data_IF_251073841881
#
_entry.id   IF_251073841881
#
_cell.length_a   1.000
_cell.length_b   1.000
_cell.length_c   1.000
_cell.angle_alpha   90.00
_cell.angle_beta   90.00
_cell.angle_gamma   90.00
#
_symmetry.space_group_name_H-M   'P 1'
#
loop_
_entity.id
_entity.type
_entity.pdbx_description
1 polymer ?
#
# COMPACT_ATOMS: atom_id res chain seq x y z
N UNK A 1 10.57 14.89 -22.34
CA UNK A 1 10.77 15.45 -20.83
C UNK A 1 9.33 15.15 -19.45
N UNK A 2 8.75 15.04 -19.96
CA UNK A 2 7.79 14.71 -18.29
C UNK A 2 8.28 13.39 -17.33
N UNK A 3 9.29 12.67 -18.20
CA UNK A 3 9.18 11.14 -17.48
C UNK A 3 11.15 11.56 -16.73
N UNK A 4 12.11 12.42 -17.50
CA UNK A 4 13.04 12.92 -16.39
C UNK A 4 12.95 13.40 -15.72
N UNK A 5 11.78 14.42 -15.44
CA UNK A 5 11.45 15.63 -14.91
C UNK A 5 10.39 14.73 -13.68
N UNK A 6 9.62 14.06 -14.06
CA UNK A 6 8.85 13.14 -12.47
C UNK A 6 10.34 12.21 -12.02
N UNK A 7 11.13 11.73 -12.50
CA UNK A 7 12.61 10.97 -11.84
C UNK A 7 13.03 11.65 -10.89
N UNK A 8 13.47 12.88 -11.53
CA UNK A 8 14.18 13.97 -10.49
C UNK A 8 13.67 14.62 -9.36
N UNK A 9 12.33 14.92 -9.91
CA UNK A 9 10.92 14.97 -8.63
C UNK A 9 11.06 14.05 -7.62
N UNK A 10 11.11 12.41 -7.82
CA UNK A 10 11.34 11.54 -6.90
C UNK A 10 12.44 11.72 -6.21
N UNK A 11 13.31 11.80 -6.99
CA UNK A 11 15.29 11.86 -6.29
C UNK A 11 14.80 12.29 -5.49
N UNK A 12 14.30 13.72 -5.69
CA UNK A 12 14.58 14.94 -4.70
C UNK A 12 13.96 14.53 -3.40
N UNK A 13 12.31 14.19 -3.51
CA UNK A 13 11.97 14.07 -2.66
C UNK A 13 12.01 12.69 -1.12
N UNK A 14 12.79 11.62 -1.72
CA UNK A 14 13.57 10.77 -1.27
C UNK A 14 14.97 11.15 0.17
N UNK A 15 15.91 12.54 -1.15
CA UNK A 15 16.93 13.31 -0.40
C UNK A 15 16.55 14.13 0.79
N UNK A 16 15.32 14.77 0.92
CA UNK A 16 15.62 15.74 1.32
C UNK A 16 13.74 16.11 2.51
N UNK A 17 13.69 16.68 3.56
CA UNK A 17 12.25 16.80 4.06
C UNK A 17 11.63 18.10 3.32
N UNK A 18 10.93 17.86 2.69
CA UNK A 18 10.13 18.76 1.58
C UNK A 18 8.60 19.10 2.17
N UNK A 19 8.93 19.01 3.20
CA UNK A 19 7.29 19.63 3.76
C UNK A 19 6.79 20.74 3.33
N UNK A 20 7.34 21.44 2.99
CA UNK A 20 6.63 22.63 2.66
C UNK A 20 6.20 22.46 0.90
N UNK A 21 6.80 21.51 0.75
CA UNK A 21 6.33 21.31 -0.92
C UNK A 21 5.08 20.13 -0.92
N UNK A 22 4.80 19.86 0.41
CA UNK A 22 4.60 17.62 0.20
C UNK A 22 3.36 17.36 -0.42
N UNK A 23 2.17 18.65 -0.64
CA UNK A 23 1.24 19.40 -0.75
C UNK A 23 0.99 18.99 -2.42
N UNK A 24 2.13 19.75 -2.87
CA UNK A 24 2.04 20.05 -4.12
C UNK A 24 3.16 19.10 -5.01
N UNK A 25 3.62 18.36 -4.48
CA UNK A 25 4.61 16.89 -4.91
C UNK A 25 3.43 15.63 -5.12
N UNK A 26 2.53 16.03 -3.88
CA UNK A 26 1.35 14.55 -3.61
C UNK A 26 0.68 14.79 -4.84
N UNK A 27 -0.20 15.90 -5.17
CA UNK A 27 -0.94 16.31 -5.78
C UNK A 27 -0.48 16.35 -7.80
N UNK A 28 1.11 16.24 -7.39
CA UNK A 28 1.85 16.35 -9.02
C UNK A 28 1.91 14.18 -9.21
N UNK A 29 2.40 14.12 -8.65
CA UNK A 29 2.54 11.92 -7.82
C UNK A 29 1.10 11.79 -7.93
N UNK A 30 0.08 12.37 -7.69
CA UNK A 30 -1.74 11.67 -7.74
C UNK A 30 -1.86 11.59 -8.89
N UNK A 31 -1.54 12.58 -9.89
CA UNK A 31 -2.26 12.67 -11.29
C UNK A 31 -1.20 11.85 -12.28
N UNK A 32 -0.19 11.31 -11.55
CA UNK A 32 0.50 10.34 -12.34
C UNK A 32 0.02 8.77 -12.18
N UNK A 33 -0.11 8.54 -11.25
CA UNK A 33 -1.21 7.06 -10.89
C UNK A 33 -1.66 6.87 -11.59
N UNK A 34 -2.50 7.57 -12.31
CA UNK A 34 -3.70 7.14 -13.74
C UNK A 34 -2.69 7.17 -14.85
N UNK A 35 -1.95 7.34 -15.11
CA UNK A 35 -0.71 7.27 -16.21
C UNK A 35 -1.13 6.07 -17.02
N UNK A 36 -1.41 6.38 -18.29
CA UNK A 36 -1.25 5.10 -18.90
C UNK A 36 0.16 4.21 -19.35
N UNK A 37 1.45 5.14 -19.15
CA UNK A 37 3.06 4.79 -18.82
C UNK A 37 3.07 4.17 -17.66
N UNK A 38 3.40 2.52 -17.46
CA UNK A 38 4.18 2.25 -16.53
C UNK A 38 4.75 2.32 -16.03
N UNK A 39 5.95 3.44 -16.43
CA UNK A 39 7.13 3.68 -15.91
C UNK A 39 6.69 4.78 -15.12
N UNK A 40 5.85 5.71 -15.73
CA UNK A 40 5.37 6.95 -14.95
C UNK A 40 4.44 6.37 -13.90
N UNK A 41 3.91 5.28 -13.68
CA UNK A 41 3.20 5.27 -12.55
C UNK A 41 4.41 4.58 -11.42
N UNK A 42 5.24 3.73 -11.70
CA UNK A 42 6.61 3.40 -11.34
C UNK A 42 7.04 4.66 -10.39
N UNK A 43 7.42 5.65 -11.20
CA UNK A 43 7.83 6.36 -10.53
C UNK A 43 7.17 7.23 -9.52
N UNK A 44 5.97 7.47 -9.90
CA UNK A 44 5.00 8.48 -8.90
C UNK A 44 4.55 7.33 -7.64
N UNK A 45 4.54 6.09 -7.68
CA UNK A 45 4.79 5.16 -6.81
C UNK A 45 5.24 5.39 -6.03
N UNK A 46 6.59 4.99 -6.20
CA UNK A 46 8.33 5.24 -5.69
C UNK A 46 8.45 6.81 -4.68
N UNK A 47 8.03 7.65 -5.43
CA UNK A 47 7.82 9.13 -4.92
C UNK A 47 6.29 8.90 -3.81
N UNK A 48 5.53 7.85 -3.99
CA UNK A 48 4.40 8.36 -3.14
C UNK A 48 4.82 7.58 -1.81
N UNK A 49 6.01 6.91 -1.44
CA UNK A 49 6.54 5.65 -0.69
C UNK A 49 7.41 6.55 -0.11
N UNK A 50 8.05 7.45 -1.16
CA UNK A 50 8.68 7.90 0.10
C UNK A 50 7.78 9.38 1.27
N UNK A 51 6.95 10.05 0.27
CA UNK A 51 5.86 10.77 0.93
C UNK A 51 5.01 10.05 2.08
N UNK A 52 4.70 9.05 1.91
CA UNK A 52 3.95 8.30 3.06
C UNK A 52 4.64 8.29 4.35
N UNK A 53 5.99 8.66 4.59
CA UNK A 53 6.56 8.39 5.62
C UNK A 53 6.30 9.66 5.96
N UNK A 54 5.98 11.04 5.74
CA UNK A 54 6.05 12.02 6.52
C UNK A 54 3.81 12.09 6.85
N UNK A 55 3.74 12.10 8.38
CA UNK A 55 2.71 12.48 8.80
C UNK A 55 2.15 13.65 7.94
N UNK A 56 2.62 14.60 7.49
CA UNK A 56 1.88 15.76 7.17
C UNK A 56 1.06 15.23 5.64
N UNK A 57 1.16 14.31 5.01
CA UNK A 57 0.33 13.52 4.05
C UNK A 57 -0.33 13.18 4.44
N UNK A 58 -0.78 12.65 5.29
CA UNK A 58 -1.53 11.14 5.34
C UNK A 58 -3.04 11.18 4.86
N UNK A 59 -3.49 12.60 5.43
CA UNK A 59 -4.80 12.76 4.61
C UNK A 59 -5.37 12.81 3.18
N UNK A 60 -3.99 13.06 2.87
CA UNK A 60 -3.72 12.92 1.18
C UNK A 60 -3.75 11.88 0.33
N UNK A 61 -2.57 11.25 1.27
CA UNK A 61 -3.00 9.35 1.07
C UNK A 61 -4.28 8.70 1.06
N UNK A 62 -4.95 8.84 2.41
CA UNK A 62 -6.12 8.30 2.56
C UNK A 62 -6.77 8.69 1.66
N UNK A 63 -7.12 10.27 1.15
CA UNK A 63 -7.94 10.49 0.03
C UNK A 63 -7.69 9.42 -1.11
N UNK A 64 -6.86 9.04 -1.46
CA UNK A 64 -5.89 8.11 -2.78
C UNK A 64 -6.64 6.20 -2.32
N UNK A 65 -6.60 5.92 -1.20
CA UNK A 65 -6.72 4.63 -0.70
C UNK A 65 -7.53 3.51 -1.50
N UNK A 66 -8.78 4.23 -1.77
CA UNK A 66 -9.30 3.07 -3.04
C UNK A 66 -8.89 3.10 -4.25
N UNK A 67 -8.19 4.28 -4.86
CA UNK A 67 -7.21 4.31 -6.23
C UNK A 67 -5.82 2.87 -5.76
N UNK A 68 -5.49 3.55 -4.55
CA UNK A 68 -4.31 2.30 -4.44
C UNK A 68 -4.83 0.77 -3.98
N UNK A 69 -6.15 0.78 -3.65
CA UNK A 69 -6.90 -0.92 -3.27
C UNK A 69 -6.87 -1.49 -5.08
N UNK A 70 -7.21 -0.76 -6.04
CA UNK A 70 -7.86 -1.20 -7.39
C UNK A 70 -6.25 -1.27 -7.44
N UNK A 71 -5.66 -0.86 -7.75
CA UNK A 71 -4.20 -0.90 -8.08
C UNK A 71 -3.31 -2.23 -7.93
N UNK A 72 -3.91 -2.86 -6.34
CA UNK A 72 -3.06 -3.73 -5.49
C UNK A 72 -3.74 -5.31 -6.45
N UNK A 73 -4.13 -5.34 -7.38
CA UNK A 73 -4.54 -5.97 -8.55
C UNK A 73 -3.75 -5.74 -9.92
N UNK A 74 -2.88 -5.45 -10.16
CA UNK A 74 -2.47 -4.76 -11.65
C UNK A 74 -1.06 -5.88 -11.49
N UNK A 75 -0.85 -6.59 -12.99
CA UNK A 75 -0.12 -7.39 -13.02
C UNK A 75 1.58 -7.03 -12.58
N UNK A 76 1.91 -6.59 -12.78
CA UNK A 76 2.94 -5.66 -12.22
C UNK A 76 3.18 -5.63 -10.99
N UNK A 77 4.47 -6.77 -10.05
CA UNK A 77 4.83 -6.88 -9.04
C UNK A 77 5.03 -6.04 -8.48
N UNK A 78 5.91 -5.31 -9.09
CA UNK A 78 6.49 -4.03 -8.47
C UNK A 78 5.88 -3.15 -8.31
N UNK A 79 4.70 -2.52 -9.05
CA UNK A 79 3.76 -1.26 -8.67
C UNK A 79 2.90 -2.50 -7.31
N UNK A 80 2.86 -3.52 -7.32
CA UNK A 80 2.16 -3.98 -6.04
C UNK A 80 3.00 -3.79 -5.05
N UNK A 81 4.39 -4.00 -4.85
CA UNK A 81 5.01 -4.19 -3.94
C UNK A 81 5.35 -2.16 -3.45
N UNK A 82 4.73 -1.78 -3.53
CA UNK A 82 5.29 -0.20 -4.46
C UNK A 82 3.72 0.28 -3.24
N UNK A 83 2.59 -0.24 -3.57
CA UNK A 83 1.67 0.06 -3.04
C UNK A 83 1.10 -0.35 -1.55
N UNK A 84 1.62 -1.84 -1.87
CA UNK A 84 2.16 -2.01 0.30
C UNK A 84 2.61 -1.72 0.93
N UNK A 85 3.84 -1.12 0.80
CA UNK A 85 4.63 -0.43 1.42
C UNK A 85 4.30 1.13 1.59
N UNK A 86 3.45 1.79 0.76
CA UNK A 86 2.27 3.15 1.24
C UNK A 86 1.39 2.49 2.26
N UNK A 87 0.39 1.79 2.35
CA UNK A 87 -0.14 1.21 3.46
C UNK A 87 0.90 0.66 4.44
N UNK A 88 2.28 0.37 4.71
CA UNK A 88 2.71 -0.23 5.38
C UNK A 88 3.28 1.22 5.93
N UNK A 89 3.74 2.16 5.40
CA UNK A 89 3.88 3.13 6.42
C UNK A 89 2.74 4.20 6.79
N UNK A 90 2.16 3.94 6.47
CA UNK A 90 0.46 5.18 6.79
C UNK A 90 0.08 3.96 8.04
N UNK A 91 0.29 2.68 8.14
CA UNK A 91 0.15 2.29 8.80
C UNK A 91 1.34 2.12 10.79
N UNK A 92 2.32 2.30 10.06
CA UNK A 92 3.35 2.72 10.73
C UNK A 92 3.09 3.76 12.40
N UNK A 93 2.55 4.45 12.20
CA UNK A 93 2.01 5.52 12.79
C UNK A 93 0.57 5.40 13.12
N UNK A 94 0.86 4.55 14.11
CA UNK A 94 -0.31 3.75 15.40
C UNK A 94 -1.51 4.89 15.99
N UNK A 95 -1.21 5.89 15.44
CA UNK A 95 -2.25 7.26 15.82
C UNK A 95 -3.14 7.22 15.18
N UNK A 96 -3.40 6.27 13.80
CA UNK A 96 -4.60 6.83 13.05
C UNK A 96 -5.16 4.63 12.61
N UNK A 97 -6.09 5.12 14.04
CA UNK A 97 -7.26 3.64 13.51
C UNK A 97 -7.76 4.14 11.86
N UNK A 98 -7.84 2.45 11.28
CA UNK A 98 -8.37 2.32 10.07
C UNK A 98 -10.04 2.08 10.71
N UNK A 99 -10.97 2.59 9.74
CA UNK A 99 -12.24 2.68 9.93
C UNK A 99 -12.51 1.13 9.45
N UNK A 100 -13.35 0.03 9.83
CA UNK A 100 -13.37 -1.20 10.23
C UNK A 100 -14.03 -1.65 8.65
N UNK A 101 -14.92 -1.14 8.11
CA UNK A 101 -15.05 -1.00 6.25
C UNK A 101 -14.04 -1.21 5.71
N UNK A 102 -13.34 0.17 5.63
CA UNK A 102 -11.94 0.14 5.23
C UNK A 102 -11.17 -1.08 5.42
N UNK A 103 -10.59 -1.44 6.61
CA UNK A 103 -9.92 -2.35 6.74
C UNK A 103 -10.24 -3.91 6.44
N UNK A 104 -11.84 -3.77 6.35
CA UNK A 104 -11.79 -5.61 5.77
C UNK A 104 -12.06 -5.36 4.46
N UNK A 105 -12.44 -4.20 3.41
CA UNK A 105 -12.27 -4.45 2.13
C UNK A 105 -10.86 -4.54 1.94
N UNK A 106 -9.43 -3.77 2.30
CA UNK A 106 -8.20 -4.22 2.58
C UNK A 106 -7.54 -5.65 2.60
N UNK A 107 -8.20 -6.06 4.03
CA UNK A 107 -7.95 -7.49 3.97
C UNK A 107 -8.26 -8.20 2.91
N UNK A 108 -9.86 -7.87 2.34
CA UNK A 108 -10.09 -8.84 1.39
C UNK A 108 -9.65 -9.20 -0.05
N UNK A 109 -8.57 -7.99 -0.75
CA UNK A 109 -7.78 -7.46 -1.50
C UNK A 109 -6.60 -8.31 -0.76
N UNK A 110 -5.94 -8.11 0.33
CA UNK A 110 -4.66 -8.65 0.56
C UNK A 110 -4.89 -10.24 0.35
N UNK A 111 -5.88 -10.67 0.36
CA UNK A 111 -6.21 -12.16 0.76
C UNK A 111 -5.89 -13.14 -0.83
N UNK A 112 -5.82 -12.17 -1.93
CA UNK A 112 -5.97 -12.56 -2.97
C UNK A 112 -4.09 -12.53 -3.43
N UNK A 113 -3.67 -12.13 -2.44
CA UNK A 113 -2.01 -11.48 -2.82
C UNK A 113 -1.22 -12.69 -2.12
N UNK A 114 -1.49 -13.58 -0.90
CA UNK A 114 -0.84 -14.07 -0.29
C UNK A 114 -0.44 -15.45 -1.08
N UNK A 115 -1.35 -15.94 -2.29
CA UNK A 115 -0.41 -16.78 -3.46
C UNK A 115 0.05 -16.38 -4.61
N UNK A 116 0.24 -14.96 -4.63
CA UNK A 116 1.14 -14.43 -5.26
C UNK A 116 3.15 -15.26 -5.85
N UNK A 117 3.30 -15.32 -7.36
CA UNK A 117 4.24 -15.56 -7.31
C UNK A 117 5.74 -14.75 -7.04
N UNK A 118 5.06 -13.55 -7.05
CA UNK A 118 6.21 -12.88 -6.59
C UNK A 118 6.39 -12.66 -4.49
N UNK A 119 7.54 -13.70 -4.31
CA UNK A 119 7.46 -13.82 -2.80
C UNK A 119 7.79 -12.34 -2.40
N UNK A 120 8.12 -11.42 -2.39
CA UNK A 120 8.44 -10.39 -2.06
C UNK A 120 6.76 -9.22 -1.50
N UNK A 121 5.83 -9.77 -2.50
CA UNK A 121 4.66 -8.97 -3.02
C UNK A 121 4.02 -10.07 -1.60
N UNK A 122 4.19 -11.58 -1.54
CA UNK A 122 3.85 -12.20 -0.85
C UNK A 122 3.72 -12.04 0.67
N UNK A 123 5.01 -11.32 1.02
CA UNK A 123 5.31 -11.69 2.44
C UNK A 123 5.08 -10.15 2.90
N UNK A 124 5.16 -8.86 1.81
CA UNK A 124 4.93 -7.47 2.31
C UNK A 124 2.62 -7.84 2.45
N UNK A 125 2.47 -8.33 1.76
CA UNK A 125 0.83 -8.36 1.78
C UNK A 125 0.40 -9.30 3.31
N UNK A 126 1.06 -10.13 3.36
CA UNK A 126 0.76 -11.43 5.21
C UNK A 126 1.22 -10.10 6.13
N UNK A 127 2.54 -9.46 5.67
CA UNK A 127 2.60 -8.57 6.75
C UNK A 127 1.66 -7.13 7.16
N UNK A 128 1.12 -6.34 6.06
CA UNK A 128 0.33 -5.61 5.97
C UNK A 128 -1.39 -6.04 6.64
N UNK A 129 -1.23 -7.28 6.10
CA UNK A 129 -2.27 -7.92 6.62
C UNK A 129 -2.25 -8.08 8.12
N UNK A 130 -1.50 -7.95 8.79
CA UNK A 130 -0.99 -8.39 10.52
C UNK A 130 -1.42 -7.07 11.09
N UNK A 131 -0.51 -6.04 10.04
CA UNK A 131 -0.65 -4.57 11.18
C UNK A 131 -2.41 -4.20 10.85
N UNK A 132 -3.29 -4.49 9.77
CA UNK A 132 -4.37 -3.91 9.85
C UNK A 132 -5.18 -4.91 10.86
N UNK A 133 -5.03 -6.27 11.35
CA UNK A 133 -5.34 -6.95 12.29
C UNK A 133 -5.62 -6.02 13.69
N UNK A 134 -4.03 -5.61 13.89
CA UNK A 134 -3.76 -4.75 14.81
C UNK A 134 -4.68 -3.80 15.26
N UNK A 135 -4.52 -2.91 13.94
CA UNK A 135 -5.28 -1.54 14.05
C UNK A 135 -6.98 -1.55 14.26
N UNK A 136 -7.50 -2.44 14.06
CA UNK A 136 -8.85 -2.28 14.26
C UNK A 136 -9.83 -2.29 15.41
N UNK A 137 -10.58 -2.09 15.66
CA UNK A 137 -11.75 -2.25 16.84
C UNK A 137 -11.85 -3.56 16.91
N UNK A 138 -12.49 -4.04 18.28
CA UNK A 138 -12.39 -5.38 18.67
C UNK A 138 -13.71 -6.13 17.85
N UNK A 139 -14.35 -5.04 17.55
CA UNK A 139 -15.72 -5.57 16.64
C UNK A 139 -15.35 -6.10 15.74
N UNK A 140 -14.28 -5.18 14.83
CA UNK A 140 -13.99 -5.48 13.26
C UNK A 140 -12.67 -6.80 13.71
N UNK A 141 -11.98 -6.62 14.29
CA UNK A 141 -11.18 -7.70 15.07
C UNK A 141 -11.41 -9.08 14.65
N UNK A 142 -12.89 -9.34 15.21
CA UNK A 142 -13.63 -10.81 14.86
C UNK A 142 -13.95 -10.87 13.33
N UNK A 143 -14.31 -10.27 12.72
CA UNK A 143 -14.53 -10.49 10.99
C UNK A 143 -13.18 -10.41 10.73
N UNK A 144 -12.42 -9.72 10.74
CA UNK A 144 -10.77 -10.18 10.22
C UNK A 144 -10.34 -11.64 10.39
N UNK A 145 -10.57 -11.88 12.27
CA UNK A 145 -10.06 -13.10 11.99
C UNK A 145 -10.80 -14.34 11.47
N UNK A 146 -12.06 -14.01 10.92
CA UNK A 146 -12.76 -15.00 10.22
C UNK A 146 -11.56 -15.17 8.64
N UNK A 147 -11.59 -14.15 8.39
CA UNK A 147 -10.98 -14.18 7.09
C UNK A 147 -9.40 -15.11 7.23
N UNK A 148 -8.66 -14.65 7.90
CA UNK A 148 -7.36 -15.31 8.87
C UNK A 148 -7.61 -16.71 8.55
N UNK A 149 -8.06 -17.22 9.33
CA UNK A 149 -9.35 -18.81 9.34
C UNK A 149 -9.38 -19.21 7.88
N UNK A 150 -10.03 -18.38 6.71
CA UNK A 150 -10.08 -19.03 5.39
C UNK A 150 -9.09 -19.03 4.71
N UNK A 151 -8.03 -18.07 4.85
CA UNK A 151 -6.98 -18.14 3.91
C UNK A 151 -5.41 -18.39 4.55
N UNK A 152 -5.15 -18.28 5.82
CA UNK A 152 -3.86 -18.69 5.98
C UNK A 152 -3.54 -20.17 6.53
N UNK A 153 -4.70 -20.42 7.03
CA UNK A 153 -4.69 -21.79 7.30
C UNK A 153 -4.75 -22.83 6.34
N UNK A 154 -5.42 -22.81 5.52
CA UNK A 154 -4.85 -23.37 4.00
C UNK A 154 -3.74 -23.41 3.42
N UNK A 155 -3.01 -22.42 3.49
CA UNK A 155 -1.66 -22.20 2.90
C UNK A 155 -0.71 -22.31 3.90
N UNK A 156 -0.36 -22.62 4.86
CA UNK A 156 -0.20 -23.62 5.75
C UNK A 156 0.17 -25.15 5.66
N UNK A 157 -1.07 -25.53 5.66
CA UNK A 157 -1.22 -27.15 5.35
C UNK A 157 -1.00 -27.52 4.37
N UNK A 158 -0.90 -26.25 3.17
CA UNK A 158 -0.82 -27.31 1.55
C UNK A 158 0.85 -27.23 1.32
N UNK A 159 1.60 -26.30 2.31
CA UNK A 159 3.04 -26.19 2.82
C UNK A 159 3.37 -27.47 3.24
N UNK A 160 2.51 -28.69 4.00
CA UNK A 160 2.88 -29.66 4.71
C UNK A 160 2.85 -30.78 4.35
N UNK A 161 1.46 -30.64 3.20
CA UNK A 161 1.34 -31.88 2.35
C UNK A 161 2.36 -32.57 1.24
N UNK A 162 3.40 -31.51 0.89
CA UNK A 162 4.44 -31.70 -0.11
C UNK A 162 5.91 -32.04 0.68
#
# INVERSE_FOLDING_TARGET
WDLPALAFLVEVVECHDMREWSDSVLEIISRRLQSESREKRRLALRGLVALSKDPSVAEGIRSLTQNLMDLLQDADGEVVALILSVFLNELQDRATLISSPTALQLAEVLQSLFANDNSHVQLLSIHLFREVMELVMDKGKKALKAHVCQSLLPLFFHCHDE
#
